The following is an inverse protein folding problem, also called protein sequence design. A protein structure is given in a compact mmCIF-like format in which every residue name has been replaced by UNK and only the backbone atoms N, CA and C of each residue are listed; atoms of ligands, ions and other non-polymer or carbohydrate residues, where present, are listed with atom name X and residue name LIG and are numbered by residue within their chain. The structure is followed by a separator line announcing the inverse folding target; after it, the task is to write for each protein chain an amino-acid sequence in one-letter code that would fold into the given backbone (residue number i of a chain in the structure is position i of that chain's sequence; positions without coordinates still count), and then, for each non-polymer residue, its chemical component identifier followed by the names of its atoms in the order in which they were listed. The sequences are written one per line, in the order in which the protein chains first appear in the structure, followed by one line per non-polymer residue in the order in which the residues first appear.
data_IF_024659483925
#
_entry.id   IF_024659483925
#
_cell.length_a   1.000
_cell.length_b   1.000
_cell.length_c   1.000
_cell.angle_alpha   90.00
_cell.angle_beta   90.00
_cell.angle_gamma   90.00
#
_symmetry.space_group_name_H-M   'P 1'
#
loop_
_entity.id
_entity.type
_entity.pdbx_description
1 polymer ?
#
# COMPACT_ATOMS: atom_id res chain seq x y z
N UNK A 1 -33.13 35.75 -5.29
CA UNK A 1 -33.95 34.53 -5.30
C UNK A 1 -34.09 33.81 -6.19
N UNK A 2 -32.98 32.54 -5.73
CA UNK A 2 -33.68 31.00 -6.79
C UNK A 2 -32.90 30.15 -6.45
N UNK A 3 -33.48 29.11 -5.97
CA UNK A 3 -33.71 28.29 -4.57
C UNK A 3 -32.40 26.87 -4.50
N UNK A 4 -31.79 27.43 -2.94
CA UNK A 4 -31.14 26.13 -2.61
C UNK A 4 -31.60 24.46 -2.75
N UNK A 5 -31.31 23.48 -3.45
CA UNK A 5 -31.37 22.46 -2.95
C UNK A 5 -30.65 21.73 -1.93
N UNK A 6 -30.90 21.71 -0.69
CA UNK A 6 -30.56 20.36 0.15
C UNK A 6 -30.75 19.29 0.08
N UNK A 7 -30.19 18.59 0.02
CA UNK A 7 -30.18 16.81 -0.07
C UNK A 7 -29.67 16.55 1.24
N UNK A 8 -30.65 16.25 1.92
CA UNK A 8 -30.35 14.98 3.17
C UNK A 8 -30.78 13.96 2.92
N UNK A 9 -29.92 12.55 2.41
CA UNK A 9 -30.06 11.65 2.33
C UNK A 9 -30.05 11.16 4.25
N UNK A 10 -31.63 10.28 4.08
CA UNK A 10 -31.07 9.95 4.98
C UNK A 10 -31.20 8.90 5.14
N UNK A 11 -29.48 8.00 4.80
CA UNK A 11 -29.59 6.89 4.85
C UNK A 11 -29.86 5.75 6.41
N UNK A 12 -31.11 4.80 6.19
CA UNK A 12 -31.39 3.93 7.06
C UNK A 12 -30.15 2.77 6.94
N UNK A 13 -29.06 3.00 7.76
CA UNK A 13 -28.68 1.15 8.07
C UNK A 13 -29.78 0.29 8.50
N UNK A 14 -29.72 -0.91 8.15
CA UNK A 14 -30.04 -2.11 8.41
C UNK A 14 -28.84 -2.73 9.06
N UNK A 15 -28.70 -2.82 10.03
CA UNK A 15 -27.49 -3.61 11.23
C UNK A 15 -28.02 -4.98 10.61
N UNK A 16 -27.51 -5.54 10.02
CA UNK A 16 -27.79 -7.62 10.33
C UNK A 16 -26.62 -7.63 11.10
N UNK A 17 -27.02 -7.77 12.26
CA UNK A 17 -26.37 -8.87 13.40
C UNK A 17 -26.00 -10.08 13.02
N UNK A 18 -25.39 -10.32 12.81
CA UNK A 18 -24.81 -11.79 12.66
C UNK A 18 -24.16 -11.99 14.49
N UNK A 19 -24.68 -12.52 15.40
CA UNK A 19 -24.11 -12.78 16.36
C UNK A 19 -22.98 -13.65 16.58
N UNK A 20 -21.98 -13.61 15.82
CA UNK A 20 -20.51 -14.27 16.37
C UNK A 20 -20.05 -14.46 17.80
N UNK A 21 -20.15 -15.50 18.51
CA UNK A 21 -19.52 -15.31 20.09
C UNK A 21 -18.48 -14.74 20.39
N UNK A 22 -18.79 -14.07 21.62
CA UNK A 22 -17.55 -13.97 22.50
C UNK A 22 -16.50 -14.76 22.52
N UNK A 23 -15.90 -15.08 22.17
CA UNK A 23 -14.67 -15.30 22.19
C UNK A 23 -13.12 -15.00 23.02
N UNK A 24 -13.08 -14.82 24.07
CA UNK A 24 -12.00 -14.24 24.56
C UNK A 24 -10.80 -14.88 24.29
N UNK A 25 -10.35 -13.70 23.26
CA UNK A 25 -9.03 -13.82 22.34
C UNK A 25 -7.79 -12.99 23.23
N UNK A 26 -6.93 -14.13 24.26
CA UNK A 26 -5.92 -13.78 24.71
C UNK A 26 -5.46 -13.01 23.62
N UNK A 27 -3.88 -11.98 23.82
CA UNK A 27 -3.15 -11.32 23.16
C UNK A 27 -2.03 -12.41 23.02
N UNK A 28 -2.07 -13.43 22.12
CA UNK A 28 -1.44 -14.06 21.72
C UNK A 28 -0.54 -13.87 20.60
N UNK A 29 0.50 -12.88 21.04
CA UNK A 29 1.68 -12.29 20.39
C UNK A 29 2.68 -13.76 20.38
N UNK A 30 2.73 -14.25 19.64
CA UNK A 30 3.54 -15.17 18.96
C UNK A 30 5.14 -14.75 19.08
N UNK A 31 5.15 -15.36 19.67
CA UNK A 31 7.32 -15.23 19.74
C UNK A 31 7.92 -15.83 18.95
N UNK A 32 7.97 -15.26 18.00
CA UNK A 32 9.16 -15.77 16.41
C UNK A 32 10.36 -16.41 17.15
N UNK A 33 10.53 -17.47 17.43
CA UNK A 33 11.85 -18.57 17.10
C UNK A 33 12.29 -18.43 16.24
N UNK A 34 13.94 -17.82 15.55
CA UNK A 34 14.45 -17.96 14.19
C UNK A 34 14.81 -19.48 14.50
N UNK A 35 14.13 -20.16 13.34
CA UNK A 35 14.68 -21.51 13.10
C UNK A 35 13.58 -22.24 12.30
N UNK A 36 12.43 -21.84 12.48
CA UNK A 36 11.54 -23.02 11.54
C UNK A 36 10.85 -22.64 10.61
N UNK A 37 11.37 -21.63 9.50
CA UNK A 37 11.02 -20.84 8.67
C UNK A 37 10.18 -21.14 7.67
N UNK A 38 8.87 -22.02 7.23
CA UNK A 38 8.20 -21.99 6.57
C UNK A 38 6.65 -22.75 6.58
N UNK A 39 6.06 -22.84 7.78
CA UNK A 39 4.91 -22.90 8.61
C UNK A 39 4.37 -22.05 9.38
N UNK A 40 5.39 -20.97 9.43
CA UNK A 40 4.77 -19.62 10.66
C UNK A 40 3.46 -18.75 9.81
N UNK A 41 3.28 -18.60 8.38
CA UNK A 41 2.49 -17.74 8.10
C UNK A 41 1.01 -18.40 7.52
N UNK A 42 0.71 -19.64 8.25
CA UNK A 42 -0.82 -20.24 7.37
C UNK A 42 -1.77 -20.18 8.92
N UNK A 43 -3.04 -19.38 8.97
CA UNK A 43 -3.59 -20.08 10.34
C UNK A 43 -4.62 -21.38 9.83
N UNK A 44 -3.89 -22.39 10.81
CA UNK A 44 -4.75 -23.39 10.65
C UNK A 44 -5.99 -23.66 10.87
N UNK A 45 -6.61 -22.31 11.07
CA UNK A 45 -8.45 -22.60 11.13
C UNK A 45 -8.90 -21.59 9.97
N UNK A 46 -8.12 -21.17 9.27
CA UNK A 46 -8.46 -21.28 7.59
C UNK A 46 -9.12 -21.76 6.85
N UNK A 47 -10.13 -21.79 6.62
CA UNK A 47 -11.13 -22.84 6.09
C UNK A 47 -10.28 -22.80 4.22
N UNK A 48 -10.95 -24.11 3.95
CA UNK A 48 -10.54 -24.06 2.52
C UNK A 48 -10.47 -22.53 1.71
N UNK A 49 -8.95 -22.26 1.07
CA UNK A 49 -9.51 -20.76 0.33
C UNK A 49 -10.48 -21.03 -0.72
N UNK A 50 -11.29 -19.77 -0.73
CA UNK A 50 -11.79 -19.14 -2.40
C UNK A 50 -11.28 -19.54 -3.47
N UNK A 51 -12.08 -20.32 -3.92
CA UNK A 51 -11.56 -19.91 -5.62
C UNK A 51 -11.31 -18.80 -6.11
N UNK A 52 -10.82 -17.85 -6.98
CA UNK A 52 -10.87 -16.75 -7.36
C UNK A 52 -11.90 -16.36 -8.03
N UNK A 53 -13.22 -17.15 -8.63
CA UNK A 53 -14.37 -16.89 -8.97
C UNK A 53 -15.12 -16.68 -7.74
N UNK A 54 -14.88 -17.15 -6.56
CA UNK A 54 -15.95 -16.82 -5.38
C UNK A 54 -15.74 -15.55 -5.34
N UNK A 55 -14.44 -15.29 -4.86
CA UNK A 55 -14.46 -13.78 -4.18
C UNK A 55 -14.53 -12.73 -5.44
N UNK A 56 -14.08 -12.92 -6.90
CA UNK A 56 -15.01 -12.22 -8.15
C UNK A 56 -16.27 -11.81 -7.32
N UNK A 57 -17.21 -13.08 -7.18
CA UNK A 57 -18.36 -12.68 -6.67
C UNK A 57 -19.25 -11.82 -5.38
N UNK A 58 -17.97 -12.21 -4.44
CA UNK A 58 -17.86 -11.44 -2.95
C UNK A 58 -17.83 -9.83 -3.72
N UNK A 59 -16.61 -9.71 -4.65
CA UNK A 59 -16.67 -8.00 -4.53
C UNK A 59 -17.61 -7.92 -5.19
N UNK A 60 -18.55 -8.69 -6.43
CA UNK A 60 -19.59 -8.02 -8.00
C UNK A 60 -20.27 -7.98 -6.21
N UNK A 61 -20.73 -8.49 -5.16
CA UNK A 61 -22.00 -8.64 -4.10
C UNK A 61 -22.03 -7.19 -3.66
N UNK A 62 -20.36 -6.96 -2.89
CA UNK A 62 -19.78 -5.85 -1.87
C UNK A 62 -19.84 -4.58 -3.11
N UNK A 63 -19.89 -4.27 -4.34
CA UNK A 63 -19.58 -3.51 -5.22
C UNK A 63 -20.93 -2.90 -5.83
N UNK A 64 -22.03 -3.65 -5.41
CA UNK A 64 -23.59 -4.01 -5.53
C UNK A 64 -24.15 -2.65 -4.18
N UNK A 65 -23.62 -3.58 -3.48
CA UNK A 65 -23.97 -3.05 -2.42
C UNK A 65 -23.71 -1.38 -1.89
N UNK A 66 -22.37 -1.31 -2.12
CA UNK A 66 -21.93 0.11 -2.10
C UNK A 66 -22.34 0.90 -3.46
N UNK A 67 -23.45 0.60 -4.18
CA UNK A 67 -23.72 1.03 -5.42
C UNK A 67 -22.91 2.01 -6.49
N UNK A 68 -21.52 0.98 -6.25
CA UNK A 68 -20.40 1.38 -7.89
C UNK A 68 -20.51 0.78 -8.86
N UNK A 69 -21.04 1.37 -9.72
CA UNK A 69 -20.99 0.53 -11.43
C UNK A 69 -19.36 -0.02 -11.39
N UNK A 70 -19.21 -1.24 -11.82
CA UNK A 70 -17.93 -1.70 -11.83
C UNK A 70 -17.28 -1.51 -13.39
N UNK A 71 -18.74 -1.01 -14.19
CA UNK A 71 -17.72 -0.33 -15.62
C UNK A 71 -17.08 1.11 -15.40
N UNK A 72 -17.29 1.36 -14.32
CA UNK A 72 -16.70 3.40 -13.79
C UNK A 72 -15.36 3.64 -14.74
N UNK A 73 -15.59 4.62 -15.17
CA UNK A 73 -13.87 4.83 -15.31
C UNK A 73 -13.12 5.23 -14.45
N UNK A 74 -11.95 5.14 -14.57
CA UNK A 74 -10.95 4.93 -13.33
C UNK A 74 -11.05 6.77 -13.20
N UNK A 75 -10.83 6.56 -11.56
CA UNK A 75 -10.51 7.84 -10.64
C UNK A 75 -9.63 8.02 -10.23
N UNK A 76 -9.24 9.64 -9.97
CA UNK A 76 -7.91 9.65 -9.05
C UNK A 76 -7.99 9.27 -7.29
N UNK A 77 -7.52 8.61 -6.94
CA UNK A 77 -6.94 8.03 -5.57
C UNK A 77 -7.05 8.98 -4.49
N UNK A 78 -7.74 8.71 -3.41
CA UNK A 78 -8.08 9.45 -2.41
C UNK A 78 -6.94 9.88 -1.58
N UNK A 79 -6.90 10.91 -0.89
CA UNK A 79 -6.52 11.42 0.31
C UNK A 79 -5.67 10.51 1.09
N UNK A 80 -6.31 9.69 1.28
CA UNK A 80 -5.83 8.90 2.82
C UNK A 80 -4.71 7.73 2.88
N UNK A 81 -3.69 7.80 2.72
CA UNK A 81 -2.57 6.66 2.85
C UNK A 81 -1.58 6.99 4.01
N UNK A 82 -0.48 6.10 3.97
CA UNK A 82 -0.13 6.05 5.11
C UNK A 82 1.61 5.49 4.13
N UNK A 83 2.40 6.12 4.37
CA UNK A 83 3.77 6.04 3.82
C UNK A 83 4.43 5.40 4.89
N UNK A 84 5.05 3.93 4.86
CA UNK A 84 6.02 3.33 5.73
C UNK A 84 7.64 3.57 5.46
N UNK A 85 7.69 3.80 5.02
CA UNK A 85 9.27 3.09 3.97
C UNK A 85 9.78 4.82 3.63
N UNK A 86 9.19 5.76 3.85
CA UNK A 86 10.31 6.90 3.67
C UNK A 86 11.97 6.63 3.91
N UNK A 87 12.98 6.46 2.78
CA UNK A 87 13.82 6.42 2.98
C UNK A 87 14.15 8.32 2.35
N UNK A 88 15.22 8.76 2.83
CA UNK A 88 16.52 9.70 2.48
C UNK A 88 17.82 9.60 2.13
N UNK A 89 17.85 9.80 0.71
CA UNK A 89 19.60 9.85 0.24
C UNK A 89 19.85 10.80 0.05
N UNK A 90 21.16 11.21 0.52
CA UNK A 90 21.45 12.72 -0.45
C UNK A 90 22.47 12.26 -1.91
N UNK A 91 21.30 13.06 -2.76
CA UNK A 91 21.93 13.09 -3.84
C UNK A 91 22.83 13.95 -4.56
N UNK A 92 24.05 12.90 -5.03
CA UNK A 92 25.34 13.16 -5.14
C UNK A 92 25.58 12.78 -6.72
N UNK A 93 25.45 13.68 -7.74
CA UNK A 93 25.27 13.38 -9.34
C UNK A 93 26.98 12.78 -9.79
N UNK A 94 27.98 13.33 -8.92
CA UNK A 94 29.56 13.13 -9.08
C UNK A 94 30.08 11.92 -8.06
N UNK A 95 29.30 11.31 -7.43
CA UNK A 95 29.64 9.95 -6.78
C UNK A 95 30.19 10.49 -5.59
N UNK A 96 30.51 9.35 -4.73
CA UNK A 96 31.20 9.86 -3.27
C UNK A 96 32.54 10.60 -3.01
N UNK A 97 32.62 11.82 -2.89
CA UNK A 97 32.98 12.75 -2.93
C UNK A 97 33.05 13.52 -1.90
N UNK A 98 34.19 14.90 -1.52
CA UNK A 98 33.95 15.37 -0.39
C UNK A 98 33.45 17.31 -0.87
N UNK A 99 32.53 16.39 -2.16
CA UNK A 99 31.84 17.95 -2.65
C UNK A 99 30.13 17.24 -1.43
N UNK A 100 30.12 18.77 -1.25
CA UNK A 100 28.55 18.88 -0.33
C UNK A 100 27.74 18.16 -1.51
N UNK A 101 26.88 17.38 -0.78
CA UNK A 101 25.51 16.69 -2.17
C UNK A 101 24.46 18.15 -2.66
N UNK A 102 24.56 17.51 -3.85
CA UNK A 102 23.87 18.53 -4.68
C UNK A 102 22.38 18.12 -4.48
N UNK A 103 21.43 17.04 -3.72
CA UNK A 103 20.04 17.27 -3.50
C UNK A 103 20.09 16.06 -2.45
N UNK A 104 18.83 15.97 -2.74
CA UNK A 104 17.89 15.08 -1.10
C UNK A 104 17.18 13.94 -2.57
N UNK A 105 17.42 12.86 -2.78
CA UNK A 105 16.41 11.55 -3.22
C UNK A 105 15.91 11.12 -2.17
N UNK A 106 14.49 11.04 -1.81
CA UNK A 106 13.40 10.84 -1.09
C UNK A 106 12.89 9.95 -1.69
N UNK A 107 12.85 8.37 -1.36
CA UNK A 107 12.04 7.02 -2.02
C UNK A 107 11.01 6.32 -1.11
N UNK A 108 9.49 5.99 -1.46
CA UNK A 108 8.69 5.59 -1.08
C UNK A 108 8.07 4.13 -1.60
N UNK A 109 7.45 3.75 -1.07
CA UNK A 109 6.51 2.42 -1.71
C UNK A 109 4.99 2.81 -1.82
N UNK A 110 4.78 2.88 -2.89
CA UNK A 110 3.06 3.42 -3.44
C UNK A 110 2.23 2.39 -2.31
N UNK A 111 1.36 3.10 -2.20
CA UNK A 111 0.09 3.13 -1.87
C UNK A 111 -1.20 3.69 -2.26
N UNK A 112 -1.67 2.65 -2.86
CA UNK A 112 -3.15 3.04 -3.10
C UNK A 112 -3.88 1.37 -2.50
N UNK A 113 -4.74 1.52 -1.84
CA UNK A 113 -5.66 0.79 -0.89
C UNK A 113 -6.19 -0.48 -1.81
N UNK A 114 -6.49 -1.70 -2.34
CA UNK A 114 -6.84 -2.39 -2.87
C UNK A 114 -6.10 -2.56 -3.90
N UNK A 115 -4.94 -1.91 -4.87
CA UNK A 115 -4.22 -2.02 -6.02
C UNK A 115 -3.13 -3.25 -5.35
N UNK A 116 -4.07 -4.60 -4.99
CA UNK A 116 -2.92 -5.82 -4.58
C UNK A 116 -2.16 -6.05 -5.72
N UNK A 117 -2.15 -5.96 -6.52
CA UNK A 117 -1.17 -6.40 -8.52
C UNK A 117 -0.65 -5.61 -8.38
N UNK A 118 -0.36 -4.05 -7.72
CA UNK A 118 0.38 -3.17 -8.33
C UNK A 118 0.42 -2.14 -9.46
N UNK A 119 -0.85 -2.26 -10.36
CA UNK A 119 -0.57 -1.91 -11.39
C UNK A 119 -1.06 -0.33 -11.55
N UNK A 120 -1.27 0.25 -10.33
CA UNK A 120 -1.41 1.49 -10.22
C UNK A 120 -2.86 2.06 -10.37
N UNK A 121 -3.84 0.83 -10.29
CA UNK A 121 -5.53 1.34 -10.58
C UNK A 121 -6.14 -0.23 -9.70
N UNK A 122 -7.02 -0.03 -8.95
CA UNK A 122 -7.71 -1.18 -7.99
C UNK A 122 -8.88 -1.35 -8.96
N UNK A 123 -9.14 -2.83 -9.07
CA UNK A 123 -10.05 -3.38 -9.90
C UNK A 123 -10.11 -4.79 -9.87
N UNK A 124 -10.84 -5.85 -11.19
CA UNK A 124 -10.80 -6.69 -10.64
C UNK A 124 -9.24 -7.79 -10.64
N UNK A 125 -8.83 -7.31 -11.23
CA UNK A 125 -6.97 -7.89 -11.01
C UNK A 125 -6.16 -8.50 -9.58
N UNK A 126 -7.13 -7.40 -8.94
CA UNK A 126 -6.87 -7.56 -7.44
C UNK A 126 -6.97 -8.64 -6.28
N UNK A 127 -8.03 -8.74 -6.99
CA UNK A 127 -8.71 -10.29 -6.49
C UNK A 127 -7.60 -11.79 -6.64
N UNK A 128 -6.50 -11.76 -7.49
CA UNK A 128 -5.37 -12.84 -7.68
C UNK A 128 -4.65 -12.50 -6.71
N UNK A 129 -4.18 -11.92 -6.68
CA UNK A 129 -3.00 -11.75 -5.25
C UNK A 129 -3.89 -12.04 -3.83
N UNK A 130 -5.10 -11.68 -3.46
CA UNK A 130 -5.94 -12.20 -2.65
C UNK A 130 -6.21 -13.59 -2.45
N UNK A 131 -6.87 -14.28 -3.46
CA UNK A 131 -7.20 -15.67 -3.49
C UNK A 131 -5.56 -16.28 -2.71
N UNK A 132 -4.27 -15.97 -4.15
CA UNK A 132 -3.11 -16.94 -3.93
C UNK A 132 -2.29 -16.65 -2.44
N UNK A 133 -2.53 -15.56 -1.72
CA UNK A 133 -2.39 -15.10 -0.49
C UNK A 133 -3.29 -15.68 0.69
N UNK A 134 -4.67 -16.59 0.02
CA UNK A 134 -5.80 -16.36 1.24
C UNK A 134 -5.32 -16.81 2.45
N UNK A 135 -5.75 -16.98 3.24
CA UNK A 135 -5.42 -17.72 4.85
C UNK A 135 -3.97 -17.56 5.63
N UNK A 136 -3.28 -16.67 4.74
CA UNK A 136 -1.86 -16.38 5.31
C UNK A 136 -1.90 -15.30 6.35
N UNK A 137 -1.30 -15.32 7.44
CA UNK A 137 -1.02 -14.47 8.25
C UNK A 137 0.01 -13.90 7.91
N UNK A 138 -0.24 -12.10 8.62
CA UNK A 138 0.93 -10.93 8.33
C UNK A 138 1.34 -10.37 9.47
N UNK A 139 2.84 -11.08 10.35
CA UNK A 139 3.11 -10.61 11.47
C UNK A 139 3.65 -8.94 10.64
N UNK A 140 3.00 -8.16 12.17
CA UNK A 140 3.27 -6.93 12.20
C UNK A 140 3.91 -6.98 13.56
N UNK A 141 4.73 -5.85 13.45
CA UNK A 141 5.90 -5.13 14.71
C UNK A 141 4.70 -4.70 15.75
N UNK A 142 5.23 -4.49 16.44
CA UNK A 142 5.04 -3.88 17.99
C UNK A 142 5.12 -1.55 16.94
N UNK A 143 4.28 -1.59 17.72
CA UNK A 143 3.86 0.53 17.06
C UNK A 143 4.96 0.87 17.83
N UNK A 144 5.65 0.64 18.70
CA UNK A 144 6.53 1.30 20.01
C UNK A 144 8.13 1.03 19.19
N UNK A 145 7.75 0.18 18.52
CA UNK A 145 9.14 0.04 17.50
C UNK A 145 9.63 0.78 16.17
N UNK A 146 8.15 1.63 16.11
CA UNK A 146 7.80 2.38 14.59
C UNK A 146 7.02 3.63 15.28
N UNK A 147 8.03 4.51 16.14
CA UNK A 147 7.46 5.66 16.52
C UNK A 147 5.78 5.84 16.70
N UNK A 148 5.11 5.07 17.28
CA UNK A 148 3.15 4.83 17.46
C UNK A 148 2.96 4.28 15.89
N UNK A 149 3.64 4.12 14.66
CA UNK A 149 2.80 3.54 13.54
C UNK A 149 2.44 2.34 14.44
N UNK A 150 1.44 2.04 14.18
CA UNK A 150 0.87 0.35 14.13
C UNK A 150 0.99 -0.03 12.44
N UNK A 151 0.88 -1.51 12.64
CA UNK A 151 0.61 -2.30 11.36
C UNK A 151 1.69 -2.11 10.37
N UNK A 152 3.24 -2.33 11.18
CA UNK A 152 4.66 -2.25 10.53
C UNK A 152 4.92 -3.29 10.05
N UNK A 153 4.67 -4.14 8.64
CA UNK A 153 5.35 -5.72 8.89
C UNK A 153 6.54 -5.17 9.38
N UNK A 154 6.32 -7.04 10.16
CA UNK A 154 7.76 -7.60 10.14
C UNK A 154 8.88 -7.39 9.51
N UNK A 155 10.10 -7.35 9.60
CA UNK A 155 11.37 -7.57 8.41
C UNK A 155 11.47 -6.20 7.54
N UNK A 156 12.79 -6.37 7.00
CA UNK A 156 13.44 -5.81 5.94
C UNK A 156 12.20 -6.07 4.77
N UNK A 157 11.65 -4.71 4.13
CA UNK A 157 10.89 -4.81 3.10
C UNK A 157 12.28 -5.14 1.81
N UNK A 158 13.63 -4.90 1.61
CA UNK A 158 14.41 -5.45 0.33
C UNK A 158 15.37 -6.88 1.02
N UNK A 159 15.13 -7.34 2.73
CA UNK A 159 15.47 -8.74 2.41
C UNK A 159 14.41 -10.15 1.89
N UNK A 160 15.24 -10.21 0.60
CA UNK A 160 14.30 -11.32 -0.43
C UNK A 160 15.20 -12.51 -0.20
N UNK A 161 16.09 -12.65 1.37
CA UNK A 161 16.78 -14.14 1.12
C UNK A 161 17.39 -14.31 0.03
N UNK A 162 17.95 -13.28 -0.91
CA UNK A 162 18.91 -13.90 -1.73
C UNK A 162 18.52 -13.74 -3.17
N UNK A 163 16.96 -14.41 -3.05
CA UNK A 163 16.08 -14.36 -4.23
C UNK A 163 16.47 -13.70 -5.38
N UNK A 164 17.13 -12.35 -5.27
CA UNK A 164 17.63 -11.79 -6.80
C UNK A 164 16.69 -11.16 -6.87
N UNK A 165 16.63 -10.10 -8.11
CA UNK A 165 15.69 -8.86 -8.85
C UNK A 165 14.84 -9.99 -9.47
N UNK A 166 15.31 -10.96 -10.28
CA UNK A 166 14.22 -11.89 -11.14
C UNK A 166 13.78 -12.28 -10.63
N UNK A 167 13.53 -13.31 -9.36
CA UNK A 167 12.92 -14.06 -8.69
C UNK A 167 11.68 -13.36 -8.11
N UNK A 168 10.71 -13.92 -7.45
CA UNK A 168 9.52 -13.58 -6.08
C UNK A 168 10.49 -13.39 -5.13
N UNK A 169 9.90 -12.71 -3.80
CA UNK A 169 10.44 -12.88 -2.55
C UNK A 169 10.41 -14.48 -1.99
N UNK A 170 11.44 -14.68 -1.10
CA UNK A 170 11.40 -16.18 -0.53
C UNK A 170 10.77 -15.71 0.34
N UNK A 171 9.38 -17.13 0.34
CA UNK A 171 8.79 -17.51 1.69
C UNK A 171 9.49 -17.24 2.93
N UNK A 172 9.15 -16.34 3.65
CA UNK A 172 9.59 -16.41 5.44
C UNK A 172 10.89 -15.20 5.77
N UNK A 173 11.25 -14.44 4.12
CA UNK A 173 11.49 -13.26 3.84
C UNK A 173 10.94 -11.77 4.27
N UNK A 174 11.40 -10.83 5.00
CA UNK A 174 10.99 -9.47 5.39
C UNK A 174 9.87 -8.84 3.95
N UNK A 175 10.99 -9.34 2.77
CA UNK A 175 10.42 -8.76 1.25
C UNK A 175 8.87 -9.21 0.52
N UNK A 176 8.91 -10.41 1.55
CA UNK A 176 7.58 -11.35 1.21
C UNK A 176 6.17 -10.94 2.25
N UNK A 177 7.07 -10.72 3.62
CA UNK A 177 6.06 -10.56 4.63
C UNK A 177 5.32 -9.37 4.24
N UNK A 178 6.34 -8.15 3.94
CA UNK A 178 6.00 -6.85 3.26
C UNK A 178 4.86 -7.09 1.97
N UNK A 179 4.80 -8.10 1.34
CA UNK A 179 4.10 -8.59 0.69
C UNK A 179 2.48 -9.04 0.61
N UNK A 180 2.60 -9.70 1.55
CA UNK A 180 1.36 -10.56 2.26
C UNK A 180 0.54 -8.84 2.94
N UNK A 181 1.29 -8.00 3.43
CA UNK A 181 0.60 -6.96 4.53
C UNK A 181 -0.07 -5.98 3.38
N UNK A 182 0.41 -6.15 2.12
CA UNK A 182 -0.11 -4.75 0.85
C UNK A 182 -1.59 -5.98 0.60
N UNK A 183 -2.10 -7.33 0.87
CA UNK A 183 -2.77 -8.10 0.74
C UNK A 183 -4.34 -7.96 1.59
N UNK A 184 -3.33 -7.85 3.03
CA UNK A 184 -4.17 -7.65 4.24
C UNK A 184 -4.49 -6.49 4.47
N UNK A 185 -5.44 -5.75 3.31
CA UNK A 185 -5.71 -4.12 3.05
C UNK A 185 -6.68 -3.79 4.30
N UNK A 186 -7.00 -4.77 5.34
CA UNK A 186 -7.85 -4.75 6.61
C UNK A 186 -6.90 -4.45 7.49
N UNK A 187 -5.89 -5.07 7.38
CA UNK A 187 -4.76 -4.54 8.07
C UNK A 187 -5.06 -5.46 9.62
N UNK A 188 -5.81 -6.60 9.65
CA UNK A 188 -6.00 -7.19 10.56
C UNK A 188 -4.76 -8.58 11.16
N UNK A 189 -3.89 -8.68 10.37
CA UNK A 189 -2.87 -9.57 10.72
C UNK A 189 -3.07 -10.71 9.67
N UNK A 190 -4.61 -11.21 9.40
CA UNK A 190 -4.76 -11.90 8.62
C UNK A 190 -5.53 -12.17 7.21
N UNK A 191 -4.87 -12.49 6.15
CA UNK A 191 -5.92 -12.46 4.71
C UNK A 191 -6.69 -13.35 4.67
N UNK A 192 -8.03 -12.75 4.41
CA UNK A 192 -9.25 -13.44 4.73
C UNK A 192 -10.15 -12.96 3.75
N UNK A 193 -11.29 -12.81 3.42
CA UNK A 193 -12.29 -12.24 2.29
C UNK A 193 -12.83 -10.84 2.97
N UNK A 194 -12.49 -10.47 4.61
CA UNK A 194 -12.37 -8.86 4.76
C UNK A 194 -11.63 -7.94 4.00
N UNK A 195 -11.00 -8.38 3.17
CA UNK A 195 -9.85 -7.66 2.79
C UNK A 195 -10.17 -7.30 1.08
N UNK A 196 -11.52 -8.30 1.30
CA UNK A 196 -12.29 -7.78 -0.32
C UNK A 196 -13.01 -6.13 -0.30
N UNK A 197 -12.47 -5.82 1.02
CA UNK A 197 -14.08 -4.55 1.45
C UNK A 197 -12.91 -3.24 0.95
N UNK A 198 -11.54 -2.91 1.28
CA UNK A 198 -10.50 -2.34 0.24
C UNK A 198 -10.72 -2.30 -1.06
N UNK A 199 -10.24 -3.32 -1.76
CA UNK A 199 -10.72 -3.52 -2.87
C UNK A 199 -12.19 -2.86 -3.58
N UNK A 200 -13.23 -3.27 -2.84
CA UNK A 200 -14.96 -2.57 -3.51
C UNK A 200 -15.01 -1.22 -2.89
N UNK A 201 -14.54 -0.89 -2.14
CA UNK A 201 -13.97 1.01 -1.33
C UNK A 201 -13.68 1.76 -2.66
N UNK A 202 -12.30 1.33 -3.14
CA UNK A 202 -11.54 1.70 -4.10
C UNK A 202 -11.87 1.38 -5.30
N UNK A 203 -12.35 0.46 -5.58
CA UNK A 203 -12.41 0.24 -6.99
C UNK A 203 -12.53 0.84 -8.24
N UNK A 204 -11.76 0.78 -9.51
CA UNK A 204 -11.86 1.98 -10.11
C UNK A 204 -10.77 2.87 -10.13
N UNK A 205 -10.46 3.27 -8.75
CA UNK A 205 -9.54 4.00 -8.30
C UNK A 205 -8.34 3.92 -8.82
N UNK A 206 -7.27 5.18 -9.77
CA UNK A 206 -6.08 4.94 -9.92
C UNK A 206 -4.75 6.10 -9.19
N UNK A 207 -4.17 5.62 -9.04
CA UNK A 207 -3.10 6.65 -8.52
C UNK A 207 -2.14 7.27 -10.04
N UNK A 208 -2.26 8.17 -9.94
CA UNK A 208 -2.01 9.07 -11.30
C UNK A 208 -0.39 9.50 -10.53
N UNK A 209 0.17 9.71 -8.85
CA UNK A 209 1.52 10.20 -8.85
C UNK A 209 0.79 10.86 -7.28
N UNK A 210 1.95 11.09 -6.88
CA UNK A 210 1.82 11.43 -5.44
C UNK A 210 2.22 13.50 -5.30
N UNK A 211 1.55 14.09 -4.59
CA UNK A 211 1.97 15.41 -4.29
C UNK A 211 2.65 15.28 -2.83
N UNK A 212 3.82 16.17 -3.51
CA UNK A 212 5.15 15.87 -2.60
C UNK A 212 4.93 17.57 -1.49
N UNK A 213 4.78 17.56 -0.80
CA UNK A 213 5.30 18.82 0.05
C UNK A 213 6.15 19.47 1.46
N UNK A 214 7.26 19.94 1.26
CA UNK A 214 8.18 20.72 1.80
C UNK A 214 7.70 21.64 2.92
N UNK A 215 7.90 21.69 4.14
CA UNK A 215 8.31 22.48 4.93
C UNK A 215 9.39 22.56 6.19
N UNK A 216 9.85 24.13 5.68
CA UNK A 216 11.82 24.02 6.15
C UNK A 216 10.94 24.92 7.71
N UNK A 217 12.21 25.03 8.84
CA UNK A 217 12.15 25.37 9.85
C UNK A 217 11.94 26.67 10.10
N UNK A 218 10.65 26.94 10.79
CA UNK A 218 10.32 28.62 10.93
C UNK A 218 9.20 28.77 9.73
N UNK A 219 9.20 27.92 8.50
CA UNK A 219 7.50 28.19 7.83
C UNK A 219 6.35 27.84 8.69
N UNK A 220 5.39 28.49 7.95
CA UNK A 220 4.21 28.74 8.57
C UNK A 220 3.15 27.43 7.98
N UNK A 221 3.28 27.64 6.33
CA UNK A 221 2.74 26.38 5.55
C UNK A 221 3.24 25.74 5.05
N UNK A 222 3.14 25.07 3.78
CA UNK A 222 3.28 23.52 3.22
C UNK A 222 3.57 24.05 2.44
N UNK A 223 4.95 24.00 1.48
CA UNK A 223 5.29 24.14 0.28
C UNK A 223 4.92 23.16 -1.13
N UNK A 224 4.42 23.01 -2.06
CA UNK A 224 4.37 21.94 -3.30
C UNK A 224 5.06 22.36 -3.76
N UNK A 225 6.63 20.69 -3.27
CA UNK A 225 7.57 20.46 -3.82
C UNK A 225 7.39 20.48 -5.75
N UNK A 226 6.81 20.27 -5.73
CA UNK A 226 6.65 19.53 -7.77
C UNK A 226 5.52 19.57 -8.03
N UNK A 227 5.43 20.64 -9.33
CA UNK A 227 4.16 20.24 -10.32
C UNK A 227 4.79 19.02 -11.20
N UNK A 228 4.21 17.94 -11.15
CA UNK A 228 5.11 17.09 -12.31
C UNK A 228 4.84 16.93 -13.90
N UNK A 229 4.25 18.37 -13.89
CA UNK A 229 3.72 18.10 -15.90
C UNK A 229 4.24 19.97 -15.94
N UNK A 230 5.16 20.35 -15.10
CA UNK A 230 6.30 21.54 -15.05
C UNK A 230 7.69 21.29 -15.87
N UNK A 231 7.69 21.70 -17.13
CA UNK A 231 8.93 21.22 -16.92
C UNK A 231 10.27 22.32 -16.44
N UNK A 232 9.81 22.84 -15.94
CA UNK A 232 10.73 23.66 -15.07
C UNK A 232 10.91 23.74 -13.75
N UNK A 233 10.22 22.74 -12.75
CA UNK A 233 10.38 22.07 -11.71
C UNK A 233 11.80 21.75 -11.84
N UNK A 234 12.74 21.49 -10.29
CA UNK A 234 13.89 21.61 -10.12
C UNK A 234 13.91 20.36 -9.15
N UNK A 235 12.31 19.34 -9.35
CA UNK A 235 12.13 18.60 -8.44
C UNK A 235 11.53 17.97 -9.52
N UNK A 236 12.51 16.37 -9.90
CA UNK A 236 11.33 15.30 -10.47
C UNK A 236 10.92 14.06 -9.57
N UNK A 237 9.66 13.83 -10.40
CA UNK A 237 9.30 11.98 -9.66
C UNK A 237 9.10 11.30 -10.74
N UNK A 238 9.96 9.93 -10.17
CA UNK A 238 10.14 9.28 -11.59
C UNK A 238 9.06 8.47 -10.37
N UNK A 239 8.06 6.90 -11.12
CA UNK A 239 8.02 6.20 -10.17
C UNK A 239 8.39 4.63 -11.28
N UNK A 240 9.51 4.35 -10.43
CA UNK A 240 9.88 2.92 -10.79
C UNK A 240 8.66 2.09 -11.79
N UNK A 241 9.11 1.87 -13.34
CA UNK A 241 7.99 1.46 -13.65
C UNK A 241 7.93 -0.11 -13.14
N UNK A 242 6.75 -0.07 -13.10
CA UNK A 242 6.33 -1.75 -13.64
C UNK A 242 6.07 -2.60 -14.88
N UNK A 243 7.03 -2.26 -15.34
CA UNK A 243 7.27 -3.28 -16.52
C UNK A 243 6.12 -1.63 -17.41
N UNK A 244 6.27 -2.26 -18.39
CA UNK A 244 5.29 -1.64 -19.48
C UNK A 244 3.73 -1.75 -19.55
N UNK A 245 2.88 -0.63 -19.52
CA UNK A 245 1.10 -0.73 -19.49
C UNK A 245 0.53 -2.50 -20.28
N UNK A 246 1.13 -2.95 -20.90
CA UNK A 246 0.52 -4.62 -21.52
C UNK A 246 0.90 -5.28 -20.30
N UNK A 247 -0.65 -5.63 -19.62
CA UNK A 247 -1.17 -6.59 -19.45
C UNK A 247 -0.57 -8.43 -19.49
N UNK A 248 1.18 -8.60 -18.99
CA UNK A 248 1.80 -9.86 -18.10
C UNK A 248 2.81 -9.45 -18.73
N UNK A 249 3.48 -8.39 -17.90
CA UNK A 249 4.72 -8.57 -17.53
C UNK A 249 5.22 -7.09 -16.42
N UNK A 250 4.16 -6.78 -15.52
CA UNK A 250 4.38 -6.09 -14.27
C UNK A 250 5.46 -7.07 -13.66
N UNK A 251 6.25 -6.53 -13.01
CA UNK A 251 7.05 -6.75 -12.32
C UNK A 251 7.01 -7.25 -10.87
N UNK A 252 5.73 -7.74 -10.58
CA UNK A 252 4.49 -7.97 -9.44
C UNK A 252 5.47 -8.53 -8.09
N UNK A 253 6.99 -8.59 -8.73
CA UNK A 253 7.85 -8.97 -7.54
C UNK A 253 8.37 -7.99 -6.52
N UNK A 254 8.59 -6.54 -7.12
CA UNK A 254 9.02 -5.72 -5.62
C UNK A 254 7.89 -4.31 -5.64
N UNK A 255 7.66 -4.46 -4.14
CA UNK A 255 7.03 -2.98 -4.97
C UNK A 255 7.21 -1.98 -5.63
N UNK A 256 5.91 -1.22 -6.32
CA UNK A 256 6.27 0.10 -6.68
C UNK A 256 6.65 1.61 -6.13
N UNK A 257 8.27 1.73 -6.28
CA UNK A 257 8.80 3.03 -5.73
C UNK A 257 8.60 3.67 -6.52
N UNK A 258 8.59 4.51 -6.07
CA UNK A 258 8.54 6.44 -6.22
C UNK A 258 9.76 7.09 -5.67
N UNK A 259 10.76 7.91 -6.07
CA UNK A 259 11.84 8.56 -6.12
C UNK A 259 11.50 10.20 -6.32
N UNK A 260 11.54 11.19 -6.00
CA UNK A 260 11.88 12.61 -5.54
C UNK A 260 13.56 12.64 -5.80
N UNK A 261 13.85 13.58 -6.44
CA UNK A 261 14.87 14.35 -6.58
C UNK A 261 14.65 15.77 -6.06
N UNK A 262 15.30 16.41 -4.89
CA UNK A 262 15.46 17.70 -5.07
C UNK A 262 16.81 18.68 -5.11
N UNK A 263 17.21 19.23 -6.32
CA UNK A 263 17.88 19.80 -6.08
C UNK A 263 18.88 21.28 -5.76
N UNK A 264 17.55 21.60 -4.91
CA UNK A 264 17.64 22.89 -4.80
C UNK A 264 17.83 22.73 -3.51
N UNK A 265 18.89 22.84 -2.65
CA UNK A 265 19.81 22.42 -0.91
C UNK A 265 20.08 24.03 -1.06
N UNK A 266 19.65 24.97 -0.24
CA UNK A 266 19.26 25.82 -0.06
C UNK A 266 20.38 25.86 1.93
N UNK A 267 21.88 26.14 1.97
CA UNK A 267 22.23 26.16 2.56
C UNK A 267 21.83 26.11 4.43
N UNK A 268 21.71 25.23 5.00
CA UNK A 268 21.03 25.57 6.25
C UNK A 268 19.69 25.00 6.40
N UNK A 269 18.92 24.51 5.17
CA UNK A 269 17.16 24.17 5.41
C UNK A 269 16.90 23.39 5.84
N UNK A 270 17.88 21.93 6.47
CA UNK A 270 17.63 20.50 6.89
C UNK A 270 18.13 20.01 8.42
#
# INVERSE_FOLDING_TARGET
MLFARTWRITALFAVLLLMFGCGGGSDGMIALTPGDGQQQYFNPDAGPAPSVEELKEQLMAQLADLGIDPDRAPSAAPTDGYVFDLAVEPFDPDGPGPATSAGLVLHWTEVLLGDYDQNGEVGLPDVTPLAVHFGKLVPYDEPDLHSGIGWWPTGDPEDDLGAGLALPPQIGSGAYNWRLARVDGDRNGEISSADIVPIATHFGQRLDGYRVYRKAPGEVDFTLMSNPADPLSDVTVERESAGPKAVSAIDSKRPVRYSLTDTNIVEGTY
#
